data_IF_793589812694
#
_entry.id   IF_793589812694
#
_cell.length_a   1.000
_cell.length_b   1.000
_cell.length_c   1.000
_cell.angle_alpha   90.00
_cell.angle_beta   90.00
_cell.angle_gamma   90.00
#
_symmetry.space_group_name_H-M   'P 1'
#
loop_
_entity.id
_entity.type
_entity.pdbx_description
1 polymer ?
#
# COMPACT_ATOMS: atom_id res chain seq x y z
N UNK A 1 -12.27 37.05 6.53
CA UNK A 1 -11.52 36.62 8.07
C UNK A 1 -11.83 36.97 8.94
N UNK A 2 -12.19 38.22 8.98
CA UNK A 2 -11.95 39.33 10.27
C UNK A 2 -13.45 38.87 11.05
N UNK A 3 -14.87 38.18 10.43
CA UNK A 3 -15.87 38.16 10.90
C UNK A 3 -16.34 36.51 11.74
N UNK A 4 -15.24 35.76 11.57
CA UNK A 4 -15.51 34.45 12.25
C UNK A 4 -14.91 34.39 13.56
N UNK A 5 -13.66 35.06 13.59
CA UNK A 5 -12.99 35.09 14.71
C UNK A 5 -13.82 36.07 15.88
N UNK A 6 -14.02 36.95 15.41
CA UNK A 6 -15.22 37.77 16.13
C UNK A 6 -16.35 37.26 16.66
N UNK A 7 -17.09 36.05 15.56
CA UNK A 7 -17.83 35.56 15.94
C UNK A 7 -17.31 34.24 17.37
N UNK A 8 -16.00 33.44 17.19
CA UNK A 8 -15.50 32.59 17.88
C UNK A 8 -15.09 33.47 19.31
N UNK A 9 -15.17 34.37 19.58
CA UNK A 9 -14.93 35.20 20.68
C UNK A 9 -16.44 35.95 21.18
N UNK A 10 -17.55 35.74 20.54
CA UNK A 10 -18.59 35.89 21.48
C UNK A 10 -20.16 35.04 21.73
N UNK A 11 -19.19 33.77 21.63
CA UNK A 11 -19.68 32.47 22.36
C UNK A 11 -21.06 32.13 21.54
N UNK A 12 -20.92 31.34 20.76
CA UNK A 12 -22.08 30.43 20.28
C UNK A 12 -21.54 29.02 20.19
N UNK A 13 -20.29 28.67 20.32
CA UNK A 13 -19.84 27.00 19.75
C UNK A 13 -19.45 26.84 21.37
N UNK A 14 -19.95 25.25 21.86
CA UNK A 14 -19.86 24.98 23.20
C UNK A 14 -18.63 24.98 23.65
N UNK A 15 -17.63 25.65 24.18
CA UNK A 15 -16.16 25.49 24.70
C UNK A 15 -15.83 23.97 24.75
N UNK A 16 -15.36 22.85 24.36
CA UNK A 16 -15.09 22.08 24.52
C UNK A 16 -13.98 21.76 23.59
N UNK A 17 -13.27 20.81 23.64
CA UNK A 17 -11.44 20.80 23.27
C UNK A 17 -11.25 20.64 22.06
N UNK A 18 -12.69 19.86 21.41
CA UNK A 18 -12.87 20.11 19.81
C UNK A 18 -12.54 21.10 19.28
N UNK A 19 -13.80 21.99 19.50
CA UNK A 19 -13.53 23.35 19.01
C UNK A 19 -12.27 24.30 19.01
N UNK A 20 -11.19 23.74 20.87
CA UNK A 20 -10.15 24.82 20.59
C UNK A 20 -9.72 24.25 19.31
N UNK A 21 -9.22 23.04 19.13
CA UNK A 21 -7.78 22.65 18.18
C UNK A 21 -8.73 23.42 17.12
N UNK A 22 -9.76 23.24 16.67
CA UNK A 22 -10.41 23.91 15.52
C UNK A 22 -10.04 25.46 15.49
N UNK A 23 -10.42 26.11 16.64
CA UNK A 23 -10.15 27.66 16.88
C UNK A 23 -9.13 27.94 16.30
N UNK A 24 -7.79 27.23 17.16
CA UNK A 24 -6.19 26.97 16.87
C UNK A 24 -6.04 26.92 15.42
N UNK A 25 -6.45 26.26 15.11
CA UNK A 25 -5.73 25.99 13.43
C UNK A 25 -6.63 27.16 12.76
N UNK A 26 -7.79 27.13 12.83
CA UNK A 26 -8.37 28.13 11.25
C UNK A 26 -7.68 29.31 12.13
N UNK A 27 -7.07 29.70 13.30
CA UNK A 27 -6.65 31.33 13.20
C UNK A 27 -5.13 31.00 12.39
N UNK A 28 -4.27 29.93 12.14
CA UNK A 28 -3.20 30.14 11.24
C UNK A 28 -3.29 29.69 10.08
N UNK A 29 -3.90 28.62 9.65
CA UNK A 29 -4.04 27.96 8.51
C UNK A 29 -5.57 28.12 7.76
N UNK A 30 -5.42 28.72 6.37
CA UNK A 30 -6.15 28.74 5.47
C UNK A 30 -6.08 27.68 4.37
N UNK A 31 -7.65 27.58 3.75
CA UNK A 31 -7.65 26.50 2.51
C UNK A 31 -8.23 25.57 2.15
N UNK A 32 -8.22 25.09 3.90
CA UNK A 32 -9.14 23.78 4.40
C UNK A 32 -10.58 23.49 4.33
N UNK A 33 -11.33 24.49 3.39
CA UNK A 33 -12.38 24.38 3.30
C UNK A 33 -13.56 24.60 4.17
N UNK A 34 -14.51 23.56 4.58
CA UNK A 34 -15.00 23.69 5.23
C UNK A 34 -14.96 23.03 6.99
N UNK A 35 -13.68 23.08 7.08
CA UNK A 35 -13.47 22.92 8.09
C UNK A 35 -13.08 24.29 9.15
N UNK A 36 -12.97 25.26 8.66
CA UNK A 36 -13.11 26.58 8.88
C UNK A 36 -14.58 27.30 8.78
N UNK A 37 -15.44 26.82 8.13
CA UNK A 37 -16.64 27.02 8.15
C UNK A 37 -17.32 27.59 9.47
N UNK A 38 -18.30 28.86 10.14
CA UNK A 38 -18.35 29.26 11.38
C UNK A 38 -20.11 27.86 11.06
N UNK A 39 -20.67 28.10 10.15
CA UNK A 39 -21.86 27.09 10.43
C UNK A 39 -21.71 25.39 9.45
N UNK A 40 -21.98 24.55 10.30
CA UNK A 40 -21.78 23.17 10.23
C UNK A 40 -20.67 22.92 9.55
N UNK A 41 -19.16 23.31 10.13
CA UNK A 41 -18.26 22.81 10.23
C UNK A 41 -17.88 21.36 9.87
N UNK A 42 -17.30 21.00 9.10
CA UNK A 42 -16.71 19.54 8.47
C UNK A 42 -15.96 18.62 10.10
N UNK A 43 -16.15 17.64 10.05
CA UNK A 43 -15.55 16.60 11.69
C UNK A 43 -14.92 16.73 11.19
N UNK A 44 -13.96 16.78 12.75
CA UNK A 44 -12.46 16.42 12.61
C UNK A 44 -12.21 15.15 13.91
N UNK A 45 -13.19 14.97 14.26
CA UNK A 45 -13.30 13.56 15.39
C UNK A 45 -14.43 12.91 14.49
N UNK A 46 -13.47 11.71 14.56
CA UNK A 46 -14.06 10.28 13.38
C UNK A 46 -14.63 9.45 14.99
N UNK A 47 -15.92 8.64 14.55
CA UNK A 47 -16.22 7.66 15.40
C UNK A 47 -16.41 6.15 14.51
N UNK A 48 -15.43 5.56 14.09
CA UNK A 48 -15.38 4.47 13.05
C UNK A 48 -16.24 3.44 14.41
N UNK A 49 -16.34 2.30 12.78
CA UNK A 49 -16.92 0.88 14.07
C UNK A 49 -15.64 0.22 14.32
N UNK A 50 -15.79 -0.34 15.48
CA UNK A 50 -14.99 -1.26 15.84
C UNK A 50 -14.20 -2.64 15.55
N UNK A 51 -13.20 -2.94 14.86
CA UNK A 51 -13.57 -4.32 14.19
C UNK A 51 -13.24 -5.64 15.44
N UNK A 52 -13.32 -6.72 15.50
CA UNK A 52 -13.81 -8.05 16.27
C UNK A 52 -12.41 -8.32 16.80
N UNK A 53 -11.30 -8.43 15.94
CA UNK A 53 -10.33 -8.48 16.55
C UNK A 53 -9.53 -7.44 16.85
N UNK A 54 -9.32 -7.49 18.05
CA UNK A 54 -8.71 -6.19 18.76
C UNK A 54 -7.65 -6.05 18.89
N UNK A 55 -6.60 -7.10 18.45
CA UNK A 55 -4.89 -6.89 18.20
C UNK A 55 -4.81 -5.65 17.25
N UNK A 56 -5.41 -6.05 16.08
CA UNK A 56 -4.99 -4.91 15.28
C UNK A 56 -4.93 -3.12 15.46
N UNK A 57 -5.89 -2.99 16.60
CA UNK A 57 -5.72 -1.69 17.52
C UNK A 57 -4.92 -1.57 18.35
N UNK A 58 -3.87 -2.39 18.86
CA UNK A 58 -2.87 -2.04 19.19
C UNK A 58 -1.20 -2.09 18.14
N UNK A 59 -1.74 -2.34 17.18
CA UNK A 59 -0.91 -2.49 15.95
C UNK A 59 -0.07 -0.43 15.89
N UNK A 60 1.09 0.04 16.00
CA UNK A 60 1.43 1.89 16.07
C UNK A 60 0.85 1.25 14.27
N UNK A 61 0.91 2.56 13.83
CA UNK A 61 0.60 3.20 12.34
C UNK A 61 1.78 4.24 12.74
N UNK A 62 2.46 4.15 12.06
CA UNK A 62 3.81 5.41 11.47
C UNK A 62 3.28 5.88 9.96
N UNK A 63 2.57 7.41 10.44
CA UNK A 63 2.32 7.75 9.30
C UNK A 63 3.45 8.86 8.69
N UNK A 64 4.21 8.43 7.44
CA UNK A 64 5.41 9.21 7.03
C UNK A 64 5.30 10.41 6.39
N UNK A 65 5.41 11.70 6.73
CA UNK A 65 5.04 13.21 6.06
C UNK A 65 6.10 14.19 5.68
N UNK A 66 6.00 15.48 4.60
CA UNK A 66 6.52 16.23 4.92
C UNK A 66 6.24 17.46 4.19
N UNK A 67 6.35 18.30 3.68
CA UNK A 67 5.93 19.64 3.49
C UNK A 67 4.50 19.40 2.62
N UNK A 68 3.62 18.52 2.55
CA UNK A 68 2.82 18.80 1.97
C UNK A 68 1.31 18.26 2.57
N UNK A 69 1.03 19.78 3.36
CA UNK A 69 0.31 19.67 4.72
C UNK A 69 -1.31 19.29 3.79
N UNK A 70 -1.76 19.79 2.83
CA UNK A 70 -3.86 19.70 2.75
C UNK A 70 -3.66 17.84 1.87
N UNK A 71 -1.97 17.06 1.43
CA UNK A 71 -1.95 15.72 1.16
C UNK A 71 -2.31 15.02 2.60
N UNK A 72 -1.82 15.20 3.39
CA UNK A 72 -1.11 14.58 4.81
C UNK A 72 -2.88 14.74 5.60
N UNK A 73 -3.60 16.08 5.03
CA UNK A 73 -4.94 16.43 5.68
C UNK A 73 -5.76 15.34 5.28
N UNK A 74 -5.70 15.50 3.54
CA UNK A 74 -6.74 14.49 3.12
C UNK A 74 -6.73 13.13 3.69
N UNK A 75 -5.65 12.09 3.77
CA UNK A 75 -5.00 11.13 4.01
C UNK A 75 -5.58 10.71 5.40
N UNK A 76 -5.25 11.41 6.42
CA UNK A 76 -5.72 11.38 7.68
C UNK A 76 -7.03 11.66 7.98
N UNK A 77 -7.77 12.08 6.88
CA UNK A 77 -9.17 12.17 6.91
C UNK A 77 -9.81 10.77 6.41
N UNK A 78 -9.03 9.92 5.54
CA UNK A 78 -9.26 8.78 5.25
C UNK A 78 -8.53 7.48 6.14
N UNK A 79 -7.83 7.25 7.20
CA UNK A 79 -7.98 6.85 8.29
C UNK A 79 -8.31 6.92 9.27
N UNK A 80 -8.48 7.64 9.83
CA UNK A 80 -9.75 8.04 11.21
C UNK A 80 -10.48 7.77 10.86
N UNK A 81 -11.19 7.48 9.45
CA UNK A 81 -12.92 7.39 9.17
C UNK A 81 -12.63 5.60 9.16
N UNK A 82 -11.40 4.96 8.70
CA UNK A 82 -11.97 3.38 8.37
C UNK A 82 -12.15 2.71 9.80
N UNK A 83 -12.89 1.63 9.84
CA UNK A 83 -13.12 1.24 10.87
C UNK A 83 -11.83 0.21 11.49
N UNK A 84 -12.08 0.42 12.78
CA UNK A 84 -10.80 -0.13 13.23
C UNK A 84 -9.75 0.76 13.86
N UNK A 85 -9.25 1.89 13.49
CA UNK A 85 -8.87 2.82 13.33
C UNK A 85 -8.95 3.20 15.12
N UNK A 86 -7.60 3.50 15.38
CA UNK A 86 -7.24 3.75 16.95
C UNK A 86 -6.25 5.00 16.84
N UNK A 87 -6.62 6.48 17.47
CA UNK A 87 -6.16 7.67 16.50
C UNK A 87 -4.53 7.46 17.38
N UNK A 88 -4.62 6.96 19.29
CA UNK A 88 -3.45 6.66 20.14
C UNK A 88 -2.58 6.27 19.78
N UNK A 89 -2.87 5.42 18.51
CA UNK A 89 -1.81 4.53 18.06
C UNK A 89 -0.99 4.57 16.33
N UNK A 90 -1.21 5.84 16.24
CA UNK A 90 -1.27 6.95 14.75
C UNK A 90 0.06 8.45 15.48
N UNK A 91 0.94 7.54 14.82
CA UNK A 91 2.27 8.69 14.81
C UNK A 91 2.64 9.38 13.32
N UNK A 92 2.48 10.65 13.59
CA UNK A 92 2.84 11.27 12.14
C UNK A 92 3.98 11.98 11.92
N UNK A 93 4.98 11.51 11.37
CA UNK A 93 6.93 11.46 11.45
C UNK A 93 6.27 12.79 10.08
N UNK A 94 7.13 14.02 10.77
CA UNK A 94 7.06 15.04 9.60
C UNK A 94 8.93 15.04 9.43
N UNK A 95 9.31 14.88 8.00
CA UNK A 95 10.88 15.88 7.35
C UNK A 95 11.05 16.79 7.32
N UNK A 96 11.05 17.59 8.95
CA UNK A 96 11.28 18.86 8.39
C UNK A 96 10.53 19.30 9.83
N UNK A 97 10.99 20.99 10.00
CA UNK A 97 10.42 22.10 10.81
C UNK A 97 9.25 22.80 10.17
N UNK A 98 8.35 22.15 9.63
CA UNK A 98 7.34 22.60 9.15
C UNK A 98 5.96 23.22 10.14
N UNK A 99 5.59 24.03 10.10
CA UNK A 99 4.51 24.51 10.63
C UNK A 99 2.78 23.88 10.54
N UNK A 100 2.35 24.23 8.84
CA UNK A 100 1.40 23.70 8.68
C UNK A 100 1.15 21.97 9.12
N UNK A 101 2.08 20.94 8.38
CA UNK A 101 1.99 20.27 8.36
C UNK A 101 1.41 19.31 10.27
N UNK A 102 2.38 20.12 11.46
CA UNK A 102 2.31 19.96 12.74
C UNK A 102 1.13 20.62 12.85
N UNK A 103 0.25 21.46 12.38
CA UNK A 103 -1.03 22.27 12.80
C UNK A 103 -2.11 21.40 12.21
N UNK A 104 -1.88 20.43 10.92
CA UNK A 104 -2.83 19.70 10.84
C UNK A 104 -2.85 18.40 11.92
N UNK A 105 -1.64 17.80 12.59
CA UNK A 105 -1.74 16.60 13.31
C UNK A 105 -2.36 17.37 14.92
N UNK A 106 -2.42 18.43 15.16
CA UNK A 106 -3.22 19.16 16.17
C UNK A 106 -3.90 19.18 16.32
N UNK A 107 -4.63 19.21 15.18
CA UNK A 107 -6.18 19.52 14.71
C UNK A 107 -6.90 18.05 14.79
N UNK A 108 -6.27 16.94 14.14
CA UNK A 108 -7.07 15.43 14.52
C UNK A 108 -6.71 15.47 15.93
N UNK A 109 -6.05 16.23 16.49
CA UNK A 109 -5.71 15.24 18.21
C UNK A 109 -4.58 14.20 17.96
N UNK A 110 -3.66 14.22 16.84
CA UNK A 110 -2.43 13.53 16.75
C UNK A 110 -1.35 13.68 17.35
N UNK A 111 -0.69 12.59 16.89
CA UNK A 111 0.86 12.53 17.94
C UNK A 111 1.58 13.55 16.75
N UNK A 112 2.75 14.86 16.38
CA UNK A 112 3.61 14.75 15.37
C UNK A 112 4.44 15.03 15.76
N UNK A 113 5.64 14.48 15.06
CA UNK A 113 6.95 14.05 15.13
C UNK A 113 7.80 14.68 14.27
N UNK A 114 8.29 15.68 14.45
CA UNK A 114 9.08 16.62 13.57
C UNK A 114 10.55 16.14 13.84
N UNK A 115 11.60 15.77 12.69
CA UNK A 115 12.69 15.25 12.32
C UNK A 115 13.46 16.69 11.73
N UNK A 116 14.66 16.48 12.41
CA UNK A 116 15.77 17.86 11.31
C UNK A 116 16.48 16.59 10.32
N UNK A 117 16.29 17.15 9.00
CA UNK A 117 16.13 16.55 7.83
C UNK A 117 17.70 16.19 7.46
N UNK A 118 18.15 14.77 7.20
CA UNK A 118 19.13 14.35 7.08
C UNK A 118 19.54 13.74 5.78
N UNK A 119 20.56 14.24 4.68
CA UNK A 119 20.86 13.83 3.94
C UNK A 119 19.60 14.90 2.70
N UNK A 120 19.91 14.40 1.37
CA UNK A 120 19.69 14.95 -0.10
C UNK A 120 18.83 14.34 -0.61
N UNK A 121 17.71 14.73 -1.38
CA UNK A 121 16.87 14.22 -2.56
C UNK A 121 16.69 12.57 -1.67
N UNK A 122 17.00 11.21 -2.74
CA UNK A 122 16.12 10.22 -1.91
C UNK A 122 16.90 9.65 -0.88
N UNK A 123 18.09 9.81 -0.43
CA UNK A 123 18.99 9.79 0.81
C UNK A 123 18.40 10.55 2.00
N UNK A 124 17.46 11.45 1.57
CA UNK A 124 16.92 12.56 3.10
C UNK A 124 15.72 11.23 3.16
N UNK A 125 14.78 11.06 2.51
CA UNK A 125 13.72 10.35 2.70
C UNK A 125 14.23 8.88 3.22
N UNK A 126 15.18 8.09 2.84
CA UNK A 126 15.63 7.07 3.38
C UNK A 126 16.07 7.12 4.86
N UNK A 127 16.82 8.19 5.10
CA UNK A 127 17.18 8.31 6.66
C UNK A 127 15.82 9.11 6.94
N UNK A 128 15.05 9.61 6.66
CA UNK A 128 13.51 9.86 7.40
C UNK A 128 12.33 8.63 7.77
N UNK A 129 12.84 7.33 6.78
CA UNK A 129 12.43 6.25 7.07
C UNK A 129 12.86 5.50 8.39
N UNK A 130 14.33 5.73 8.43
CA UNK A 130 15.01 4.82 9.70
C UNK A 130 14.78 5.62 10.77
N UNK A 131 14.69 7.00 10.95
CA UNK A 131 14.36 7.47 11.94
C UNK A 131 12.98 7.38 12.56
N UNK A 132 11.60 7.60 11.57
CA UNK A 132 10.74 7.38 11.77
C UNK A 132 10.56 5.82 12.48
N UNK A 133 10.60 4.78 11.50
CA UNK A 133 10.56 3.02 12.46
C UNK A 133 11.30 2.77 13.61
N UNK A 134 12.54 3.74 13.34
CA UNK A 134 12.96 3.18 14.87
C UNK A 134 12.27 4.29 16.33
N UNK A 135 11.72 5.77 15.81
CA UNK A 135 11.29 6.15 16.47
C UNK A 135 9.94 5.12 17.19
N UNK A 136 8.86 4.85 16.17
CA UNK A 136 8.35 3.99 16.46
C UNK A 136 8.22 2.84 17.26
N UNK A 137 9.05 2.17 16.83
CA UNK A 137 9.55 0.70 17.82
C UNK A 137 9.94 0.74 19.12
N UNK A 138 10.97 2.19 19.05
CA UNK A 138 11.17 2.64 20.29
C UNK A 138 10.50 3.33 21.39
N UNK A 139 9.38 4.07 21.16
CA UNK A 139 7.95 4.22 21.96
C UNK A 139 7.15 2.99 21.86
N UNK A 140 6.77 2.33 21.35
CA UNK A 140 6.13 1.04 21.29
C UNK A 140 7.11 -0.18 21.74
N UNK A 141 7.20 -0.51 22.84
CA UNK A 141 7.98 -1.55 23.06
C UNK A 141 7.57 -2.72 22.89
N UNK A 142 6.18 -2.93 23.15
CA UNK A 142 6.05 -4.59 23.07
C UNK A 142 5.30 -4.62 21.54
N UNK A 143 5.35 -3.67 20.66
CA UNK A 143 4.41 -4.21 19.31
C UNK A 143 5.36 -4.56 18.52
N UNK A 144 5.07 -5.99 18.36
CA UNK A 144 6.07 -6.80 17.34
C UNK A 144 5.55 -6.18 15.73
N UNK A 145 4.32 -5.84 15.81
CA UNK A 145 4.57 -5.44 14.42
C UNK A 145 4.15 -3.32 14.20
N UNK A 146 4.74 -2.86 12.97
CA UNK A 146 4.12 -1.69 12.62
C UNK A 146 3.39 -1.28 10.96
N UNK A 147 2.44 -0.84 11.41
CA UNK A 147 1.73 -0.80 9.51
C UNK A 147 2.03 0.75 9.29
N UNK A 148 3.02 1.07 7.81
CA UNK A 148 3.43 2.14 7.33
C UNK A 148 2.65 2.81 6.68
N UNK A 149 2.13 3.88 6.36
CA UNK A 149 1.00 4.65 5.90
C UNK A 149 1.84 5.83 5.81
N UNK A 150 1.85 6.38 4.00
CA UNK A 150 2.49 8.14 3.19
C UNK A 150 1.29 8.65 3.20
N UNK A 151 1.55 10.21 3.40
CA UNK A 151 1.06 10.75 3.20
C UNK A 151 -0.12 11.50 1.94
N UNK A 152 -0.23 10.78 1.04
CA UNK A 152 -0.26 10.92 -0.08
C UNK A 152 -1.25 9.22 -0.73
N UNK A 153 -1.78 8.87 0.25
CA UNK A 153 -2.37 7.60 0.01
C UNK A 153 -3.53 7.85 0.85
N UNK A 154 -5.01 7.59 -0.31
CA UNK A 154 -6.34 7.27 0.22
C UNK A 154 -6.43 5.89 1.29
N UNK A 155 -6.91 5.86 2.11
CA UNK A 155 -7.35 4.41 2.74
C UNK A 155 -8.42 3.86 3.07
N UNK A 156 -8.64 2.88 2.24
CA UNK A 156 -9.83 2.00 1.95
C UNK A 156 -10.54 1.70 4.10
N UNK A 157 -11.99 1.89 3.34
CA UNK A 157 -12.63 1.73 4.63
C UNK A 157 -12.44 -0.14 5.29
N UNK A 158 -11.87 -0.90 4.35
CA UNK A 158 -11.83 -2.34 4.61
C UNK A 158 -9.80 -2.22 5.60
N UNK A 159 -9.39 -1.03 5.41
CA UNK A 159 -7.55 -1.60 5.63
C UNK A 159 -7.28 -2.14 7.14
N UNK A 160 -7.79 -1.78 8.06
CA UNK A 160 -7.34 -2.85 8.84
C UNK A 160 -8.07 -3.49 9.19
N UNK A 161 -9.15 -4.25 8.93
CA UNK A 161 -9.49 -5.88 8.42
C UNK A 161 -8.55 -6.72 7.90
N UNK A 162 -8.30 -5.86 6.48
CA UNK A 162 -7.27 -6.47 5.78
C UNK A 162 -6.32 -6.91 6.36
N UNK A 163 -5.68 -5.79 7.45
CA UNK A 163 -4.04 -6.67 7.86
C UNK A 163 -4.68 -7.22 9.30
N UNK A 164 -5.70 -6.83 9.84
CA UNK A 164 -6.07 -7.87 11.16
C UNK A 164 -6.10 -9.23 10.87
N UNK A 165 -7.05 -9.82 9.49
CA UNK A 165 -6.86 -10.92 8.86
C UNK A 165 -5.82 -11.75 8.31
N UNK A 166 -4.67 -11.27 7.94
CA UNK A 166 -3.39 -11.06 7.60
C UNK A 166 -2.05 -11.36 8.57
N UNK A 167 -2.52 -10.50 9.44
CA UNK A 167 -0.84 -10.21 10.69
C UNK A 167 -0.62 -11.60 11.00
N UNK A 168 -1.37 -12.51 10.79
CA UNK A 168 -0.76 -14.14 11.09
C UNK A 168 0.24 -14.55 10.49
N UNK A 169 0.04 -14.01 9.32
CA UNK A 169 0.52 -14.86 8.40
C UNK A 169 2.60 -14.61 8.52
N UNK A 170 2.74 -13.20 9.01
CA UNK A 170 3.88 -13.03 9.06
C UNK A 170 4.76 -12.70 10.54
N UNK A 171 3.67 -13.87 11.36
CA UNK A 171 4.07 -14.56 12.59
C UNK A 171 4.35 -16.34 11.99
N UNK A 172 3.61 -16.85 11.58
CA UNK A 172 3.82 -17.87 10.85
C UNK A 172 4.72 -18.15 10.08
N UNK A 173 4.72 -17.65 9.12
CA UNK A 173 5.59 -18.08 7.99
C UNK A 173 6.77 -17.04 8.13
N UNK A 174 7.94 -17.26 8.02
CA UNK A 174 9.09 -16.74 7.99
C UNK A 174 9.57 -16.53 6.55
N UNK A 175 8.98 -16.98 5.72
CA UNK A 175 9.20 -16.61 3.89
C UNK A 175 8.71 -15.30 3.73
N UNK A 176 7.64 -14.79 4.33
CA UNK A 176 6.74 -13.66 4.33
C UNK A 176 7.92 -12.49 4.75
N UNK A 177 8.19 -11.64 3.64
CA UNK A 177 8.93 -10.05 3.71
C UNK A 177 8.14 -9.24 4.25
N UNK A 178 6.63 -9.13 3.92
CA UNK A 178 5.88 -8.19 4.08
C UNK A 178 4.22 -8.70 3.72
N UNK A 179 3.26 -7.73 4.61
CA UNK A 179 2.08 -7.84 4.02
C UNK A 179 1.69 -5.95 3.57
N UNK A 180 1.22 -5.82 2.21
CA UNK A 180 1.13 -4.31 1.42
C UNK A 180 -0.73 -4.73 1.36
N UNK A 181 -0.84 -3.68 1.06
CA UNK A 181 -2.45 -3.63 0.18
C UNK A 181 -2.44 -2.54 -1.18
N UNK A 182 -1.31 -2.30 -1.56
CA UNK A 182 -1.45 -1.82 -2.81
C UNK A 182 -0.63 -3.58 -3.93
N UNK A 183 -1.54 -3.50 -4.88
CA UNK A 183 -1.25 -4.27 -5.93
C UNK A 183 -0.77 -3.33 -7.16
N UNK A 184 0.53 -3.80 -7.84
CA UNK A 184 1.51 -2.76 -8.71
C UNK A 184 0.88 -3.32 -10.15
N UNK A 185 -0.17 -4.75 -10.14
CA UNK A 185 -0.45 -4.61 -11.37
C UNK A 185 -2.13 -4.94 -11.46
N UNK A 186 -2.90 -4.46 -10.17
CA UNK A 186 -4.36 -4.19 -9.83
C UNK A 186 -4.79 -2.72 -10.30
N UNK A 187 -5.22 -2.83 -11.56
CA UNK A 187 -5.66 -1.73 -12.39
C UNK A 187 -7.10 -2.02 -12.13
N UNK A 188 -8.08 -0.88 -12.48
CA UNK A 188 -9.75 -1.25 -12.80
C UNK A 188 -10.22 -2.23 -13.72
N UNK A 189 -9.61 -2.91 -14.39
CA UNK A 189 -9.88 -3.74 -15.80
C UNK A 189 -8.71 -5.12 -15.25
N UNK A 190 -7.63 -5.15 -14.10
CA UNK A 190 -6.98 -5.74 -14.15
C UNK A 190 -6.65 -6.49 -12.85
N UNK A 191 -8.09 -6.09 -12.16
CA UNK A 191 -8.23 -6.90 -10.76
C UNK A 191 -9.39 -7.25 -10.55
N UNK A 192 -10.28 -8.27 -10.07
CA UNK A 192 -11.49 -8.47 -10.15
C UNK A 192 -11.98 -9.04 -8.43
N UNK A 193 -11.77 -9.51 -7.57
CA UNK A 193 -11.75 -10.20 -6.37
C UNK A 193 -11.43 -9.95 -5.53
N UNK A 194 -12.43 -9.15 -4.58
CA UNK A 194 -12.50 -8.54 -3.08
C UNK A 194 -11.71 -9.45 -1.80
N UNK A 195 -11.42 -11.04 -2.45
CA UNK A 195 -11.33 -11.82 -1.28
C UNK A 195 -10.27 -12.46 -1.36
N UNK A 196 -9.54 -12.07 -2.88
CA UNK A 196 -8.79 -12.87 -3.13
C UNK A 196 -7.27 -12.27 -2.70
N UNK A 197 -5.90 -12.40 -2.29
CA UNK A 197 -4.41 -12.66 -2.28
C UNK A 197 -3.69 -12.93 -3.07
N UNK A 198 -2.38 -12.64 -3.35
CA UNK A 198 -1.17 -12.87 -4.25
C UNK A 198 0.55 -12.96 -2.83
N UNK A 199 1.07 -14.27 -3.21
CA UNK A 199 2.18 -13.84 -3.06
C UNK A 199 2.82 -13.06 -4.05
N UNK A 200 3.87 -12.09 -3.78
CA UNK A 200 4.94 -11.32 -4.91
C UNK A 200 6.07 -11.37 -4.24
N UNK A 201 7.18 -11.98 -5.67
CA UNK A 201 8.59 -11.98 -5.30
C UNK A 201 9.13 -10.07 -5.18
N UNK A 202 8.39 -9.19 -4.13
CA UNK A 202 9.00 -8.09 -4.08
C UNK A 202 8.32 -7.55 -2.83
N UNK A 203 8.87 -5.80 -2.77
CA UNK A 203 8.47 -5.14 -1.40
C UNK A 203 7.71 -4.30 -2.20
N UNK A 204 6.69 -3.99 -2.01
CA UNK A 204 5.49 -2.87 -2.72
C UNK A 204 5.40 -1.45 -2.07
N UNK A 205 5.10 -1.29 -0.89
CA UNK A 205 5.16 -0.47 0.26
C UNK A 205 4.21 0.00 0.08
N UNK A 206 3.78 1.25 -0.59
CA UNK A 206 2.38 2.09 -0.24
C UNK A 206 1.27 1.08 0.56
N UNK A 207 1.24 1.92 2.11
CA UNK A 207 0.36 1.07 2.82
C UNK A 207 1.01 -0.42 3.31
N UNK A 208 1.52 -0.83 4.02
CA UNK A 208 2.36 -2.00 4.78
C UNK A 208 2.90 -2.03 5.93
N UNK A 209 2.55 -3.71 6.52
CA UNK A 209 3.07 -3.96 7.56
C UNK A 209 4.29 -4.67 7.62
N UNK A 210 5.32 -4.00 8.46
CA UNK A 210 6.21 -4.31 9.31
C UNK A 210 6.66 -5.47 10.01
N UNK A 211 7.03 -6.56 10.51
CA UNK A 211 7.73 -6.74 11.43
C UNK A 211 8.97 -6.26 12.23
N UNK A 212 8.64 -6.19 13.62
CA UNK A 212 9.58 -5.20 14.45
C UNK A 212 11.18 -6.39 14.47
N UNK A 213 11.07 -7.89 14.23
CA UNK A 213 12.24 -8.47 14.10
C UNK A 213 12.59 -8.09 12.83
N UNK A 214 12.28 -8.22 11.88
CA UNK A 214 12.88 -8.31 10.56
C UNK A 214 13.58 -6.63 10.49
N UNK A 215 12.70 -5.74 11.32
CA UNK A 215 13.33 -4.13 11.52
C UNK A 215 14.68 -4.12 12.28
N UNK A 216 14.63 -4.65 13.14
CA UNK A 216 15.52 -4.55 14.50
C UNK A 216 16.50 -5.51 14.20
N UNK A 217 16.67 -6.81 13.61
CA UNK A 217 17.65 -7.56 13.74
C UNK A 217 18.08 -7.94 11.84
N UNK A 218 17.53 -7.54 11.05
CA UNK A 218 18.04 -7.07 9.43
C UNK A 218 18.73 -5.71 9.41
N UNK A 219 17.14 -5.04 9.12
CA UNK A 219 17.22 -3.80 8.24
C UNK A 219 17.82 -2.69 8.90
N UNK A 220 18.04 -2.69 10.09
CA UNK A 220 18.18 -1.20 11.04
C UNK A 220 20.11 -1.18 10.84
N UNK A 221 20.15 -1.95 11.34
CA UNK A 221 22.31 -1.89 11.69
C UNK A 221 22.51 -1.94 9.71
N UNK A 222 21.96 -2.32 8.81
CA UNK A 222 22.48 -1.93 7.25
C UNK A 222 22.00 -1.15 6.51
N UNK A 223 20.82 -0.56 7.06
CA UNK A 223 19.80 0.84 6.57
C UNK A 223 21.21 1.70 5.61
N UNK A 224 21.00 2.10 4.51
CA UNK A 224 21.90 2.96 3.92
C UNK A 224 22.20 4.14 4.46
N UNK A 225 23.37 4.40 4.36
CA UNK A 225 24.40 5.73 5.26
C UNK A 225 23.61 7.11 4.04
N UNK A 226 23.48 8.31 4.72
CA UNK A 226 23.34 9.27 4.76
C UNK A 226 24.00 9.92 3.10
N UNK A 227 25.29 9.67 2.85
CA UNK A 227 25.85 9.85 1.51
C UNK A 227 25.38 9.00 0.65
N UNK A 228 25.06 7.56 0.52
CA UNK A 228 24.00 6.86 -0.43
C UNK A 228 22.66 7.26 -1.01
N UNK A 229 22.77 8.23 -1.84
CA UNK A 229 21.60 8.42 -2.83
C UNK A 229 20.96 7.70 -3.54
N UNK A 230 20.24 6.72 -2.66
CA UNK A 230 19.66 5.44 -2.75
C UNK A 230 18.42 5.61 -2.19
N UNK A 231 16.99 5.04 -3.09
CA UNK A 231 15.84 4.88 -2.71
C UNK A 231 15.67 3.62 -1.45
N UNK A 232 15.03 4.07 -0.95
CA UNK A 232 14.82 3.06 0.63
C UNK A 232 14.41 1.57 0.20
N UNK A 233 13.33 1.81 -0.77
CA UNK A 233 12.27 0.93 -1.01
C UNK A 233 13.25 0.00 -2.26
N UNK A 234 13.60 -0.11 -3.01
CA UNK A 234 14.73 -0.22 -4.37
C UNK A 234 15.51 -0.87 -3.36
N UNK A 235 16.41 0.13 -2.07
CA UNK A 235 17.04 -1.33 -1.19
C UNK A 235 16.42 -2.32 -0.37
N UNK A 236 15.79 -2.19 0.13
CA UNK A 236 14.63 -3.23 0.56
C UNK A 236 14.52 -4.54 -0.57
N UNK A 237 13.78 -4.07 -1.96
CA UNK A 237 13.84 -5.31 -3.02
C UNK A 237 14.73 -5.98 -3.04
N UNK A 238 16.09 -5.28 -3.38
CA UNK A 238 17.32 -6.00 -3.64
C UNK A 238 17.01 -7.35 -2.99
N UNK A 239 17.62 -8.39 -3.93
CA UNK A 239 17.60 -9.41 -3.59
C UNK A 239 18.59 -10.16 -2.02
N UNK A 240 19.91 -9.55 -1.53
CA UNK A 240 20.63 -9.98 -0.25
C UNK A 240 19.60 -9.15 0.77
N UNK A 241 19.02 -8.28 0.45
CA UNK A 241 18.03 -7.50 1.51
C UNK A 241 16.91 -8.57 1.86
N UNK A 242 16.20 -8.25 0.62
CA UNK A 242 14.76 -9.26 0.79
C UNK A 242 15.01 -10.68 1.06
N UNK A 243 16.22 -11.48 0.40
CA UNK A 243 16.92 -12.84 0.56
C UNK A 243 15.45 -13.82 0.05
N UNK A 244 15.09 -13.75 -0.87
CA UNK A 244 13.99 -14.38 -1.46
C UNK A 244 12.79 -14.54 -0.96
N UNK A 245 12.40 -13.91 0.03
CA UNK A 245 11.56 -13.64 1.04
C UNK A 245 9.68 -12.70 0.25
N UNK A 246 8.94 -13.14 0.57
CA UNK A 246 7.44 -12.73 -0.40
C UNK A 246 6.64 -11.40 0.51
N UNK A 247 6.26 -10.69 -0.42
CA UNK A 247 5.07 -9.99 0.27
C UNK A 247 3.78 -10.66 0.03
N UNK A 248 2.79 -10.75 0.96
CA UNK A 248 0.88 -10.90 0.07
C UNK A 248 0.80 -9.51 -0.18
N UNK A 249 -0.15 -9.47 -0.72
CA UNK A 249 -0.65 -8.64 -1.34
C UNK A 249 -2.12 -8.84 -1.99
N UNK A 250 -3.29 -8.11 -2.14
CA UNK A 250 -4.61 -8.61 -2.22
C UNK A 250 -4.07 -8.12 -3.85
N UNK A 251 -5.89 -8.79 -4.36
CA UNK A 251 -6.19 -8.53 -5.49
C UNK A 251 -6.40 -7.17 -6.05
N UNK A 252 -7.14 -6.28 -5.45
CA UNK A 252 -7.82 -5.21 -5.55
C UNK A 252 -6.78 -4.13 -4.11
N UNK A 253 -6.35 -3.17 -4.90
CA UNK A 253 -5.48 -2.26 -3.70
C UNK A 253 -6.91 -1.89 -2.69
N UNK A 254 -5.74 -1.74 -1.44
CA UNK A 254 -6.37 -1.32 -0.16
C UNK A 254 -6.12 -0.03 -0.07
N UNK A 255 -5.03 0.61 -0.45
CA UNK A 255 -4.83 2.07 -0.88
C UNK A 255 -4.79 2.34 -1.98
N UNK A 256 -4.93 3.75 -2.38
CA UNK A 256 -4.77 4.48 -3.24
C UNK A 256 -3.70 5.95 -3.55
N UNK A 257 -2.88 5.89 -4.39
CA UNK A 257 -1.76 6.73 -3.92
C UNK A 257 -2.69 7.99 -5.33
N UNK A 258 -2.59 8.98 -4.20
CA UNK A 258 -3.40 10.44 -5.00
C UNK A 258 -2.55 11.66 -5.40
N UNK A 259 -0.80 11.16 -4.83
CA UNK A 259 -0.21 12.13 -4.76
C UNK A 259 0.60 12.46 -6.33
N UNK A 260 0.02 13.81 -6.91
CA UNK A 260 0.18 13.81 -8.45
C UNK A 260 1.89 14.95 -8.15
N UNK A 261 2.48 15.60 -7.36
CA UNK A 261 3.04 16.25 -6.55
C UNK A 261 4.20 15.28 -5.89
N UNK A 262 5.44 15.22 -6.23
CA UNK A 262 6.83 14.55 -5.22
C UNK A 262 7.76 14.37 -6.02
N UNK A 263 9.14 13.91 -5.51
CA UNK A 263 10.14 13.63 -5.91
C UNK A 263 10.52 12.97 -7.08
N UNK A 264 9.89 11.74 -7.62
CA UNK A 264 9.59 11.27 -8.41
C UNK A 264 8.31 11.10 -9.39
N UNK A 265 7.42 12.18 -9.11
CA UNK A 265 6.06 12.27 -9.63
C UNK A 265 5.83 13.43 -9.69
N UNK A 266 5.23 13.37 -11.31
CA UNK A 266 4.48 14.58 -11.65
C UNK A 266 2.82 14.28 -12.31
N UNK A 267 2.04 15.38 -12.74
CA UNK A 267 0.56 14.70 -13.10
C UNK A 267 0.34 13.81 -14.44
N UNK A 268 1.47 13.39 -15.18
CA UNK A 268 1.05 12.49 -16.35
C UNK A 268 1.49 11.34 -15.81
N UNK A 269 2.71 11.11 -14.99
CA UNK A 269 2.84 9.70 -14.33
C UNK A 269 2.28 9.48 -13.42
N UNK A 270 1.04 10.43 -12.88
CA UNK A 270 0.14 10.10 -12.20
C UNK A 270 -1.26 9.14 -12.97
N UNK A 271 -1.38 9.71 -14.35
CA UNK A 271 -2.97 10.05 -15.02
C UNK A 271 -2.59 8.60 -16.10
N UNK A 272 -0.93 8.16 -16.07
CA UNK A 272 -1.04 7.07 -16.67
C UNK A 272 -0.68 5.84 -16.08
N UNK A 273 0.12 5.96 -14.78
CA UNK A 273 0.33 4.64 -13.67
C UNK A 273 -0.63 4.92 -12.78
N UNK A 274 -1.38 5.29 -11.98
CA UNK A 274 -1.74 5.34 -10.89
C UNK A 274 -3.47 6.07 -10.74
N UNK A 275 -3.90 6.72 -11.93
CA UNK A 275 -5.18 7.06 -11.59
C UNK A 275 -6.18 6.17 -11.92
N UNK A 276 -5.94 5.03 -12.71
CA UNK A 276 -6.72 3.64 -12.97
C UNK A 276 -6.33 2.32 -11.85
N UNK A 277 -6.10 2.78 -10.87
CA UNK A 277 -5.64 1.82 -10.25
C UNK A 277 -6.89 1.30 -9.52
N UNK A 278 -7.13 -0.01 -9.19
CA UNK A 278 -7.92 -0.16 -8.27
C UNK A 278 -8.19 -0.06 -6.92
N UNK A 279 -8.99 0.61 -6.52
CA UNK A 279 -9.51 0.43 -4.67
C UNK A 279 -10.65 0.21 -4.05
N UNK A 280 -10.15 -0.92 -2.88
CA UNK A 280 -11.41 -1.08 -1.99
C UNK A 280 -12.28 -0.41 -1.57
N UNK A 281 -13.38 -0.23 -2.11
CA UNK A 281 -14.46 0.79 -1.22
C UNK A 281 -15.13 0.03 0.19
N UNK A 282 -15.73 -1.29 -0.54
CA UNK A 282 -16.41 -2.25 0.44
C UNK A 282 -16.12 -2.25 1.96
N UNK A 283 -16.09 -2.39 2.78
CA UNK A 283 -15.51 -2.57 4.55
C UNK A 283 -16.11 -3.88 4.67
N UNK A 284 -15.12 -4.59 5.78
CA UNK A 284 -15.58 -5.88 6.16
C UNK A 284 -15.46 -6.70 5.24
N UNK A 285 -14.57 -6.21 4.15
CA UNK A 285 -14.66 -7.94 3.30
C UNK A 285 -14.02 -9.36 4.15
N UNK A 286 -14.63 -10.26 3.77
CA UNK A 286 -14.23 -11.70 4.36
C UNK A 286 -12.98 -11.81 3.23
N UNK A 287 -11.80 -12.31 3.72
CA UNK A 287 -10.67 -13.09 2.86
C UNK A 287 -11.07 -14.69 2.76
N UNK A 288 -10.63 -14.99 1.53
CA UNK A 288 -10.87 -16.54 1.51
C UNK A 288 -9.72 -17.15 1.44
N UNK A 289 -9.40 -18.65 2.26
CA UNK A 289 -8.07 -19.07 2.42
C UNK A 289 -6.92 -18.53 2.81
N UNK A 290 -6.82 -17.94 3.50
CA UNK A 290 -5.94 -16.86 4.12
C UNK A 290 -4.62 -17.76 3.98
N UNK A 291 -4.75 -19.19 4.67
CA UNK A 291 -3.45 -19.97 5.04
C UNK A 291 -3.14 -20.94 3.98
N UNK A 292 -4.09 -20.96 2.58
CA UNK A 292 -2.86 -21.04 1.24
C UNK A 292 -2.11 -20.40 1.11
N UNK A 293 -1.91 -18.63 1.59
CA UNK A 293 -0.87 -17.98 1.15
C UNK A 293 0.75 -18.29 1.72
N UNK A 294 0.38 -19.00 3.04
CA UNK A 294 1.76 -19.92 3.66
C UNK A 294 2.51 -20.93 2.46
N UNK A 295 4.07 -20.41 2.49
CA UNK A 295 4.79 -20.63 1.12
C UNK A 295 4.45 -22.63 0.85
N UNK A 296 4.14 -23.57 1.18
CA UNK A 296 4.03 -24.56 0.78
C UNK A 296 2.44 -24.95 0.37
N UNK A 297 1.39 -23.99 1.12
CA UNK A 297 0.73 -24.31 0.00
C UNK A 297 0.04 -23.35 -0.67
N UNK A 298 0.76 -22.59 -1.20
CA UNK A 298 0.68 -21.41 -2.07
C UNK A 298 1.23 -22.33 -3.43
N UNK A 299 2.12 -23.18 -2.93
CA UNK A 299 2.22 -23.89 -4.15
C UNK A 299 1.22 -24.78 -4.86
N UNK A 300 0.73 -25.88 -3.36
CA UNK A 300 -0.23 -26.50 -3.84
C UNK A 300 -1.34 -25.84 -4.63
N UNK A 301 -1.59 -24.54 -3.84
CA UNK A 301 -3.08 -23.64 -4.72
C UNK A 301 -2.51 -23.17 -6.27
N UNK A 302 -1.54 -22.97 -6.88
CA UNK A 302 -0.66 -22.26 -7.94
C UNK A 302 -0.82 -23.33 -8.60
N UNK A 303 -0.59 -24.71 -8.15
CA UNK A 303 -0.08 -26.30 -9.05
C UNK A 303 -1.87 -26.69 -10.02
N UNK A 304 -3.23 -26.10 -8.40
CA UNK A 304 -3.96 -26.84 -8.94
C UNK A 304 -4.60 -25.37 -10.02
N UNK A 305 -4.51 -24.17 -9.62
CA UNK A 305 -5.72 -23.16 -10.52
C UNK A 305 -4.93 -23.48 -11.91
N UNK A 306 -2.90 -24.06 -11.90
CA UNK A 306 -2.58 -24.24 -13.49
C UNK A 306 -3.86 -24.95 -14.16
N UNK A 307 -3.56 -26.63 -13.14
CA UNK A 307 -4.14 -27.30 -13.83
C UNK A 307 -5.61 -27.19 -14.31
N UNK A 308 -6.16 -26.88 -13.58
CA UNK A 308 -7.69 -26.25 -14.02
C UNK A 308 -7.99 -25.30 -14.81
N UNK A 309 -6.89 -24.59 -14.89
CA UNK A 309 -6.69 -23.63 -16.44
C UNK A 309 -7.02 -23.89 -17.65
N UNK A 310 -7.58 -23.25 -18.49
CA UNK A 310 -7.85 -23.68 -19.93
C UNK A 310 -6.92 -23.01 -20.98
N UNK A 311 -5.76 -23.56 -21.58
CA UNK A 311 -4.66 -23.20 -22.58
C UNK A 311 -5.50 -21.78 -23.72
N UNK A 312 -4.88 -20.58 -22.98
CA UNK A 312 -5.07 -19.71 -24.60
C UNK A 312 -4.03 -20.05 -25.59
N UNK A 313 -5.02 -19.81 -26.92
CA UNK A 313 -4.44 -20.04 -28.23
C UNK A 313 -3.37 -19.03 -28.46
N UNK A 314 -2.08 -19.58 -28.31
CA UNK A 314 -1.09 -19.32 -29.05
C UNK A 314 -0.36 -18.66 -30.34
N UNK A 315 -1.40 -19.35 -31.36
CA UNK A 315 -0.98 -18.76 -32.94
C UNK A 315 -1.69 -17.46 -32.93
N UNK A 316 -2.96 -16.81 -31.84
CA UNK A 316 -3.09 -15.46 -32.12
C UNK A 316 -2.58 -14.48 -31.10
N UNK A 317 -2.24 -12.98 -31.33
CA UNK A 317 -1.42 -12.23 -30.83
C UNK A 317 -1.66 -12.03 -29.81
N UNK A 318 -0.75 -11.89 -28.58
CA UNK A 318 -1.31 -11.67 -27.01
C UNK A 318 -2.21 -10.63 -26.35
N UNK A 319 -1.65 -9.35 -27.29
CA UNK A 319 -2.40 -7.87 -27.51
C UNK A 319 -3.82 -7.96 -28.33
N UNK A 320 -3.95 -8.52 -28.58
CA UNK A 320 -5.71 -8.94 -29.73
C UNK A 320 -6.64 -8.77 -29.02
N UNK A 321 -7.22 -7.96 -28.87
CA UNK A 321 -8.54 -8.34 -28.14
C UNK A 321 -9.23 -9.21 -28.03
N UNK A 322 -9.38 -10.25 -29.13
CA UNK A 322 -9.82 -11.66 -29.26
C UNK A 322 -8.99 -12.90 -27.85
N UNK A 323 -7.57 -12.29 -27.89
CA UNK A 323 -7.05 -13.28 -27.03
C UNK A 323 -7.36 -13.75 -26.34
N UNK A 324 -7.64 -13.32 -25.13
CA UNK A 324 -8.32 -14.03 -24.36
C UNK A 324 -10.21 -13.62 -24.14
N UNK A 325 -10.91 -15.20 -24.91
CA UNK A 325 -12.14 -15.26 -24.65
C UNK A 325 -13.17 -13.99 -23.74
N UNK A 326 -14.33 -13.70 -24.11
CA UNK A 326 -15.36 -13.07 -23.71
C UNK A 326 -16.18 -14.10 -22.75
N UNK A 327 -15.88 -14.83 -21.46
CA UNK A 327 -16.56 -15.36 -20.87
C UNK A 327 -16.29 -14.69 -19.65
N UNK A 328 -16.74 -15.58 -18.23
CA UNK A 328 -16.85 -14.94 -16.92
C UNK A 328 -16.28 -15.79 -16.13
N UNK A 329 -15.65 -15.69 -15.16
CA UNK A 329 -15.04 -16.53 -14.07
C UNK A 329 -14.71 -17.37 -14.68
N UNK A 330 -14.05 -17.78 -15.61
CA UNK A 330 -12.68 -18.91 -16.31
C UNK A 330 -11.70 -19.08 -15.90
N UNK A 331 -10.66 -19.45 -15.74
CA UNK A 331 -9.03 -19.62 -15.74
C UNK A 331 -8.69 -19.87 -17.02
N UNK A 332 -7.83 -19.18 -16.93
CA UNK A 332 -6.69 -19.13 -18.18
C UNK A 332 -5.37 -19.32 -17.71
N UNK A 333 -4.71 -19.66 -19.45
CA UNK A 333 -2.85 -19.62 -18.82
C UNK A 333 -2.44 -19.36 -19.90
N UNK A 334 -1.40 -18.27 -20.13
CA UNK A 334 -0.69 -18.32 -21.33
C UNK A 334 0.65 -18.65 -20.88
N UNK A 335 1.59 -19.20 -21.58
CA UNK A 335 2.85 -19.34 -21.43
C UNK A 335 3.82 -17.93 -22.48
N UNK A 336 5.05 -17.60 -21.83
CA UNK A 336 5.81 -16.24 -22.45
C UNK A 336 7.01 -16.85 -22.60
N UNK A 337 7.89 -16.61 -23.18
CA UNK A 337 9.08 -16.70 -23.21
C UNK A 337 9.84 -15.89 -22.45
N UNK A 338 10.73 -17.08 -21.48
CA UNK A 338 11.45 -16.30 -20.58
C UNK A 338 12.87 -17.32 -20.28
N UNK A 339 13.70 -16.74 -21.04
CA UNK A 339 15.15 -17.79 -20.97
C UNK A 339 15.67 -17.60 -19.64
N UNK A 340 15.47 -17.22 -18.95
CA UNK A 340 16.16 -16.80 -17.15
C UNK A 340 15.19 -16.14 -16.22
N UNK A 341 15.71 -16.40 -15.04
CA UNK A 341 14.69 -15.51 -14.15
C UNK A 341 14.45 -14.54 -14.43
N UNK A 342 15.57 -13.52 -15.15
CA UNK A 342 15.69 -11.96 -15.27
C UNK A 342 15.37 -11.41 -16.96
N UNK A 343 14.80 -12.36 -17.82
CA UNK A 343 14.40 -12.20 -19.29
C UNK A 343 12.93 -11.65 -19.00
N UNK A 344 12.77 -10.58 -18.71
CA UNK A 344 11.36 -9.82 -18.67
C UNK A 344 10.92 -9.03 -20.05
N UNK A 345 11.88 -9.65 -21.10
CA UNK A 345 11.36 -8.56 -22.48
C UNK A 345 10.32 -9.20 -22.87
N UNK A 346 9.77 -10.49 -23.05
CA UNK A 346 8.29 -10.55 -23.25
C UNK A 346 7.29 -10.07 -22.65
N UNK A 347 7.57 -10.12 -20.77
CA UNK A 347 6.61 -9.49 -19.90
C UNK A 347 6.68 -8.28 -19.96
N UNK A 348 7.78 -7.24 -20.31
CA UNK A 348 7.58 -6.25 -20.34
C UNK A 348 6.13 -5.33 -21.88
N UNK A 349 6.82 -5.58 -23.13
CA UNK A 349 5.47 -5.70 -23.92
C UNK A 349 4.42 -6.27 -23.58
N UNK A 350 3.93 -7.27 -22.81
CA UNK A 350 2.53 -7.91 -22.78
C UNK A 350 2.39 -6.85 -21.69
N UNK A 351 2.92 -6.14 -20.48
CA UNK A 351 2.11 -5.87 -19.74
C UNK A 351 1.96 -4.14 -20.57
N UNK A 352 2.93 -3.74 -21.04
CA UNK A 352 2.36 -2.58 -21.96
C UNK A 352 1.15 -2.40 -22.67
N UNK A 353 0.95 -4.04 -23.32
CA UNK A 353 -0.47 -3.91 -24.36
C UNK A 353 -1.48 -4.38 -23.51
N UNK A 354 -1.48 -4.70 -22.06
CA UNK A 354 -2.11 -5.13 -21.45
C UNK A 354 -2.58 -3.42 -20.41
N UNK A 355 -1.52 -2.69 -20.82
CA UNK A 355 -1.84 -1.09 -20.03
C UNK A 355 -1.62 -1.34 -18.38
N UNK A 356 -0.79 -1.78 -17.94
CA UNK A 356 -0.55 -2.44 -16.75
C UNK A 356 0.93 -1.40 -16.38
N UNK A 357 1.63 -1.67 -14.75
CA UNK A 357 2.64 -1.44 -14.96
C UNK A 357 3.78 -2.06 -15.58
N UNK A 358 4.74 -1.28 -16.36
CA UNK A 358 5.68 -1.78 -17.27
C UNK A 358 7.42 -1.60 -17.24
N UNK A 359 7.07 -0.10 -16.27
CA UNK A 359 8.92 0.64 -16.27
C UNK A 359 9.80 -0.59 -15.65
N UNK A 360 9.44 -0.60 -14.57
CA UNK A 360 10.03 -2.62 -13.95
C UNK A 360 9.55 -3.51 -13.45
N UNK A 361 9.89 -4.53 -13.31
CA UNK A 361 8.93 -5.94 -13.54
C UNK A 361 8.64 -6.58 -11.97
N UNK A 362 7.03 -6.45 -11.61
CA UNK A 362 6.39 -6.69 -10.52
C UNK A 362 5.17 -7.16 -10.53
N UNK A 363 4.56 -7.85 -9.61
CA UNK A 363 3.46 -8.78 -9.62
C UNK A 363 3.74 -10.43 -9.73
N UNK A 364 4.96 -10.83 -9.61
CA UNK A 364 5.52 -11.53 -9.79
C UNK A 364 5.74 -12.87 -8.95
N UNK A 365 5.77 -14.36 -9.01
CA UNK A 365 6.11 -15.27 -8.03
C UNK A 365 6.67 -16.22 -9.11
N UNK A 366 8.02 -16.63 -8.94
CA UNK A 366 8.81 -17.52 -9.68
C UNK A 366 8.18 -17.66 -11.48
N UNK A 367 8.61 -16.34 -11.42
CA UNK A 367 8.62 -16.49 -12.92
C UNK A 367 7.17 -16.52 -13.69
N UNK A 368 6.38 -16.23 -12.64
CA UNK A 368 4.74 -16.34 -13.08
C UNK A 368 3.91 -14.86 -12.60
N UNK A 369 3.16 -14.71 -13.39
CA UNK A 369 1.95 -13.64 -13.12
C UNK A 369 0.32 -13.98 -13.04
N UNK A 370 -0.30 -13.61 -11.89
CA UNK A 370 -1.88 -13.57 -11.97
C UNK A 370 -2.14 -12.21 -11.69
N UNK A 371 -3.52 -12.11 -12.71
CA UNK A 371 -3.92 -10.91 -12.70
C UNK A 371 -5.47 -11.00 -13.54
N UNK A 372 -6.95 -10.31 -13.64
CA UNK A 372 -7.84 -10.77 -14.36
C UNK A 372 -7.61 -10.02 -15.53
N UNK A 373 -8.18 -10.62 -16.72
CA UNK A 373 -8.67 -9.64 -17.99
C UNK A 373 -10.18 -10.35 -18.11
N UNK A 374 -10.78 -9.59 -18.47
CA UNK A 374 -12.34 -9.50 -18.77
C UNK A 374 -13.10 -10.23 -18.05
N UNK A 375 -12.58 -10.02 -16.85
CA UNK A 375 -13.52 -10.43 -15.90
C UNK A 375 -12.74 -12.38 -15.62
N UNK A 376 -12.03 -13.01 -16.54
CA UNK A 376 -11.71 -14.09 -15.96
C UNK A 376 -9.92 -14.04 -15.77
N UNK A 377 -9.52 -15.29 -14.86
CA UNK A 377 -8.63 -15.43 -13.85
C UNK A 377 -7.22 -15.51 -14.90
N UNK A 378 -5.94 -14.81 -14.99
CA UNK A 378 -5.31 -15.38 -16.27
C UNK A 378 -4.00 -15.58 -15.61
N UNK A 379 -3.46 -16.73 -16.09
CA UNK A 379 -2.05 -17.37 -15.05
C UNK A 379 -1.34 -16.76 -16.51
N UNK A 380 -0.33 -16.12 -16.04
CA UNK A 380 1.15 -15.75 -17.50
C UNK A 380 2.14 -16.75 -16.62
N UNK A 381 3.09 -17.62 -17.27
CA UNK A 381 4.36 -18.22 -16.86
C UNK A 381 5.53 -18.21 -18.45
N UNK A 382 6.35 -17.63 -17.70
CA UNK A 382 7.65 -17.71 -18.32
C UNK A 382 8.49 -18.86 -18.37
N UNK A 383 8.60 -19.45 -19.67
CA UNK A 383 9.03 -20.23 -20.19
C UNK A 383 10.15 -20.29 -20.79
N UNK A 384 11.25 -21.33 -20.46
CA UNK A 384 11.63 -22.44 -19.55
C UNK A 384 11.79 -21.84 -18.00
N UNK A 385 12.28 -20.52 -17.61
CA UNK A 385 12.38 -20.00 -16.23
C UNK A 385 11.94 -20.38 -15.01
N UNK A 386 10.43 -20.43 -15.28
CA UNK A 386 9.21 -20.52 -14.53
C UNK A 386 9.56 -22.43 -14.08
N UNK A 387 9.75 -22.80 -12.94
CA UNK A 387 9.19 -23.92 -12.60
C UNK A 387 8.29 -24.43 -13.16
N UNK A 388 6.79 -24.01 -13.29
CA UNK A 388 5.74 -24.34 -13.91
C UNK A 388 5.79 -24.47 -15.15
N UNK A 389 6.59 -24.13 -15.78
CA UNK A 389 7.46 -24.30 -17.37
C UNK A 389 7.06 -26.31 -17.50
N UNK A 390 6.98 -27.05 -16.83
CA UNK A 390 6.52 -28.02 -16.61
C UNK A 390 5.64 -28.24 -17.38
N UNK A 391 4.21 -27.96 -17.03
CA UNK A 391 2.84 -28.05 -17.15
C UNK A 391 2.74 -27.74 -18.28
N UNK A 392 3.72 -26.93 -19.10
CA UNK A 392 3.22 -26.62 -20.85
C UNK A 392 3.21 -28.11 -21.40
N UNK A 393 4.19 -28.86 -21.09
CA UNK A 393 4.85 -30.00 -22.15
C UNK A 393 3.63 -30.99 -21.78
N UNK A 394 2.82 -31.02 -20.67
CA UNK A 394 1.92 -31.79 -20.38
C UNK A 394 -0.03 -31.39 -22.00
N UNK A 395 0.24 -30.43 -22.45
CA UNK A 395 -0.64 -30.31 -23.50
C UNK A 395 -0.39 -30.43 -24.81
N UNK A 396 0.81 -30.42 -25.17
CA UNK A 396 1.24 -30.94 -26.82
C UNK A 396 1.02 -32.33 -27.07
#
# INVERSE_FOLDING_TARGET
MTFCLMLYQRREMKDDEINNRRRTFCSKVEGYGSVCQCKDPAPIVFNPTTLPQQKISQVPVAVIASDRPHYLYRMLQSILSTPGANPGMITVFIDGYYEEPLEVTKLFGLIGVQHTPLGVKNARISQHYKASLTATFNRYKDAEFAIIVEEDLDISPDFFNYFSQTMHLLDEDPSIYCVSAWNDQGYEHSCKDPSLLYRIETMPGLGWMLKRKLYKEELEAQWPTPEKQWDWDMWMRANFIRKDRECIIPDISRTYHFGSKGINMNPYFQEVYFKKHSFMTLPNVQLKDIDKMKKDYYEVLIKQLIQDAKLLNHSHPPCSEDFVPNTKDEIYVMYINMTSDKDYTTWKHLAKCFHLWDLDVRGFHKSMWRLFLKTNHLIIIGSPASPYSMYCLKET
#
